data_IF_827245406630
#
_entry.id   IF_827245406630
#
_cell.length_a   1.000
_cell.length_b   1.000
_cell.length_c   1.000
_cell.angle_alpha   90.00
_cell.angle_beta   90.00
_cell.angle_gamma   90.00
#
_symmetry.space_group_name_H-M   'P 1'
#
loop_
_entity.id
_entity.type
_entity.pdbx_description
1 polymer ?
#
# COMPACT_ATOMS: atom_id res chain seq x y z
N UNK A 1 -4.18 -12.17 7.85
CA UNK A 1 -2.82 -11.56 7.30
C UNK A 1 -3.81 -9.71 7.15
N UNK A 2 -2.66 -9.11 7.17
CA UNK A 2 -2.39 -7.36 7.29
C UNK A 2 -1.93 -7.09 6.04
N UNK A 3 -2.03 -6.30 5.12
CA UNK A 3 -1.76 -5.68 3.74
C UNK A 3 -1.73 -4.69 4.34
N UNK A 4 -0.52 -3.45 3.49
CA UNK A 4 -0.24 -2.26 3.42
C UNK A 4 0.13 -1.90 2.30
N UNK A 5 -0.30 -0.45 2.27
CA UNK A 5 0.43 0.36 0.48
C UNK A 5 0.85 1.58 1.09
N UNK A 6 2.22 1.56 0.57
CA UNK A 6 2.71 2.77 0.57
C UNK A 6 3.28 3.43 -0.86
N UNK A 7 2.88 5.03 -0.94
CA UNK A 7 3.39 6.04 -1.96
C UNK A 7 4.41 6.96 -1.60
N UNK A 8 5.24 7.10 -2.63
CA UNK A 8 5.48 8.91 -2.85
C UNK A 8 6.59 8.67 -3.80
N UNK A 9 7.67 9.93 -3.98
CA UNK A 9 8.46 10.36 -5.79
C UNK A 9 9.77 9.48 -5.27
N UNK A 10 9.95 9.29 -6.33
CA UNK A 10 11.66 8.94 -6.40
C UNK A 10 12.30 10.21 -7.54
N UNK A 11 13.54 10.52 -7.25
CA UNK A 11 13.92 11.38 -8.73
C UNK A 11 15.16 10.83 -8.56
N UNK A 12 15.26 10.12 -9.89
CA UNK A 12 16.21 8.88 -10.47
C UNK A 12 16.53 7.88 -9.94
N UNK A 13 17.45 7.42 -9.08
CA UNK A 13 17.48 6.45 -8.50
C UNK A 13 17.60 6.41 -7.00
N UNK A 14 17.21 7.75 -6.31
CA UNK A 14 17.25 8.01 -5.02
C UNK A 14 15.85 8.31 -4.74
N UNK A 15 15.60 7.32 -3.38
CA UNK A 15 14.01 7.70 -3.10
C UNK A 15 14.30 8.88 -2.38
N UNK A 16 12.79 9.72 -2.04
CA UNK A 16 13.33 10.89 -1.27
C UNK A 16 13.22 10.65 0.40
N UNK A 17 13.67 11.74 0.89
CA UNK A 17 13.73 11.01 2.85
C UNK A 17 12.01 11.34 3.08
N UNK A 18 11.28 12.01 2.58
CA UNK A 18 10.03 11.25 3.26
C UNK A 18 9.83 9.95 2.55
N UNK A 19 10.09 9.67 1.72
CA UNK A 19 9.73 7.68 1.06
C UNK A 19 10.44 7.34 1.93
N UNK A 20 12.09 7.36 2.32
CA UNK A 20 12.73 6.91 3.24
C UNK A 20 12.37 6.29 4.79
N UNK A 21 11.56 7.59 5.70
CA UNK A 21 10.74 7.03 6.79
C UNK A 21 9.83 6.83 6.67
N UNK A 22 9.24 6.48 5.38
CA UNK A 22 8.05 5.32 5.42
C UNK A 22 8.55 4.45 5.26
N UNK A 23 9.02 3.71 4.45
CA UNK A 23 10.02 2.80 4.01
C UNK A 23 10.50 2.18 5.21
N UNK A 24 10.99 2.81 5.96
CA UNK A 24 12.17 2.50 7.50
C UNK A 24 10.80 2.05 8.60
N UNK A 25 9.24 2.54 8.40
CA UNK A 25 8.52 2.45 9.28
C UNK A 25 7.89 0.97 8.54
N UNK A 26 7.74 0.77 7.77
CA UNK A 26 7.36 -0.59 6.77
C UNK A 26 8.06 -1.29 7.12
N UNK A 27 9.64 -1.58 6.92
CA UNK A 27 10.68 -2.00 7.51
C UNK A 27 10.44 -2.79 8.92
N UNK A 28 10.63 -2.06 9.95
CA UNK A 28 10.30 -2.36 11.44
C UNK A 28 9.23 -2.71 11.41
N UNK A 29 8.11 -2.44 10.69
CA UNK A 29 6.54 -3.39 10.83
C UNK A 29 6.76 -4.84 10.41
N UNK A 30 7.43 -4.57 9.64
CA UNK A 30 7.69 -6.50 9.22
C UNK A 30 7.96 -6.73 10.21
N UNK A 31 9.32 -6.93 10.33
CA UNK A 31 9.83 -7.45 11.32
C UNK A 31 9.16 -8.03 12.43
N UNK A 32 7.68 -7.31 13.32
CA UNK A 32 7.10 -7.69 13.99
C UNK A 32 5.91 -8.40 13.53
N UNK A 33 5.84 -8.39 12.19
CA UNK A 33 4.59 -9.23 11.34
C UNK A 33 4.58 -9.85 10.60
N UNK A 34 5.78 -10.81 10.36
CA UNK A 34 6.17 -11.84 9.54
C UNK A 34 4.88 -12.21 8.15
N UNK A 35 3.32 -12.30 8.77
CA UNK A 35 2.21 -12.53 7.61
C UNK A 35 1.73 -11.57 7.32
N UNK A 36 2.41 -10.40 7.35
CA UNK A 36 1.64 -9.00 6.51
C UNK A 36 2.19 -9.16 4.91
N UNK A 37 1.71 -8.45 4.49
CA UNK A 37 2.09 -8.36 3.06
C UNK A 37 1.83 -7.11 2.67
N UNK A 38 2.86 -6.35 1.90
CA UNK A 38 2.87 -4.74 1.37
C UNK A 38 3.17 -4.76 -0.02
N UNK A 39 1.84 -3.76 -0.14
CA UNK A 39 1.63 -3.57 -1.64
C UNK A 39 2.39 -2.20 -1.96
N UNK A 40 3.40 -2.38 -2.73
CA UNK A 40 4.40 -1.03 -3.24
C UNK A 40 3.87 -0.81 -4.15
N UNK A 41 3.19 0.37 -4.04
CA UNK A 41 1.99 1.11 -5.10
C UNK A 41 2.81 2.50 -5.92
N UNK A 42 3.16 2.21 -6.70
CA UNK A 42 3.66 3.48 -7.75
C UNK A 42 3.87 3.10 -8.56
N UNK A 43 3.69 3.99 -9.66
CA UNK A 43 3.93 3.67 -11.10
C UNK A 43 5.54 4.38 -11.48
N UNK A 44 6.03 5.10 -12.67
CA UNK A 44 6.93 5.66 -13.50
C UNK A 44 6.72 6.99 -13.58
N UNK A 45 6.98 7.87 -12.39
CA UNK A 45 7.00 9.14 -13.41
C UNK A 45 7.54 9.72 -14.38
N UNK A 46 7.25 10.65 -15.15
CA UNK A 46 8.16 11.26 -16.37
C UNK A 46 9.36 11.33 -16.42
N UNK A 47 10.18 11.47 -15.13
CA UNK A 47 11.13 11.99 -15.07
C UNK A 47 12.08 10.74 -13.91
N UNK A 48 11.93 9.48 -14.04
CA UNK A 48 11.41 7.95 -13.45
C UNK A 48 12.43 7.70 -14.15
N UNK A 49 13.69 6.78 -14.17
CA UNK A 49 14.22 6.09 -14.59
C UNK A 49 13.50 4.31 -14.72
N UNK A 50 12.96 4.24 -13.02
CA UNK A 50 12.46 3.49 -12.52
C UNK A 50 10.99 3.52 -11.59
N UNK A 51 10.41 2.46 -11.49
CA UNK A 51 8.56 3.14 -11.03
C UNK A 51 9.49 2.90 -9.64
N UNK A 52 8.04 4.36 -8.72
CA UNK A 52 8.29 3.85 -7.66
C UNK A 52 8.39 2.84 -6.50
N UNK A 53 7.12 1.81 -7.25
CA UNK A 53 6.77 0.42 -6.44
C UNK A 53 8.42 0.13 -6.40
N UNK A 54 9.50 -0.50 -8.04
CA UNK A 54 10.35 -0.65 -7.72
C UNK A 54 11.74 -0.89 -6.97
N UNK A 55 11.48 1.22 -6.71
CA UNK A 55 12.95 1.36 -5.90
C UNK A 55 12.13 1.20 -4.48
N UNK A 56 11.21 0.88 -3.95
CA UNK A 56 10.36 0.97 -2.22
C UNK A 56 11.13 -0.86 -2.46
N UNK A 57 10.04 -1.71 -3.67
CA UNK A 57 10.66 -3.30 -3.22
C UNK A 57 13.12 -3.15 -3.28
N UNK A 58 13.55 -2.89 -3.95
CA UNK A 58 14.91 -2.57 -3.55
C UNK A 58 15.17 -2.45 -2.41
N UNK A 59 14.55 -1.02 -2.10
CA UNK A 59 14.72 -0.58 -0.33
C UNK A 59 15.07 -1.54 0.49
N UNK A 60 13.36 -2.23 1.10
CA UNK A 60 12.85 -2.95 1.74
C UNK A 60 13.63 -4.39 1.60
N UNK A 61 13.81 -5.04 0.29
CA UNK A 61 14.70 -5.84 0.17
C UNK A 61 16.28 -5.70 0.96
N UNK A 62 17.04 -4.85 0.78
CA UNK A 62 17.94 -4.59 1.00
C UNK A 62 18.43 -4.28 2.79
N UNK A 63 17.09 -4.56 3.03
CA UNK A 63 16.97 -4.46 4.45
C UNK A 63 16.59 -5.76 4.66
N UNK A 64 16.23 -6.57 4.49
CA UNK A 64 16.21 -8.24 4.98
C UNK A 64 14.67 -8.39 4.64
N UNK A 65 13.75 -7.60 4.17
CA UNK A 65 12.08 -7.78 4.01
C UNK A 65 12.18 -8.88 2.99
N UNK A 66 11.48 -9.89 3.55
CA UNK A 66 11.65 -11.36 1.83
C UNK A 66 10.85 -11.26 1.09
N UNK A 67 10.99 -11.69 -0.46
CA UNK A 67 10.11 -11.25 -1.55
C UNK A 67 8.71 -11.67 -0.98
N UNK A 68 8.20 -12.90 -0.15
CA UNK A 68 6.94 -13.65 -0.39
C UNK A 68 5.97 -12.07 0.30
N UNK A 69 6.64 -10.83 1.21
CA UNK A 69 5.68 -10.59 2.01
C UNK A 69 5.46 -8.99 0.81
N UNK A 70 5.96 -9.40 -0.35
CA UNK A 70 6.35 -7.89 -0.83
C UNK A 70 5.68 -8.08 -2.15
N UNK A 71 4.66 -7.09 -2.84
CA UNK A 71 3.53 -7.08 -3.90
C UNK A 71 4.15 -5.83 -4.80
N UNK A 72 4.36 -5.69 -6.12
CA UNK A 72 5.00 -4.73 -6.76
C UNK A 72 3.29 -4.13 -7.34
N UNK A 73 2.82 -2.83 -7.50
CA UNK A 73 1.52 -2.21 -8.01
C UNK A 73 2.32 -1.03 -9.07
N UNK A 74 3.02 -1.69 -10.43
CA UNK A 74 3.81 -0.33 -10.62
C UNK A 74 2.91 0.41 -11.88
N UNK A 75 1.80 0.68 -11.93
CA UNK A 75 0.68 0.87 -13.48
C UNK A 75 0.38 2.26 -12.84
N UNK A 76 0.18 2.33 -11.61
CA UNK A 76 -1.00 3.66 -10.65
C UNK A 76 0.10 4.89 -11.21
N UNK A 77 -0.88 5.75 -11.77
CA UNK A 77 -0.46 7.65 -11.38
C UNK A 77 -0.54 8.07 -10.10
N UNK A 78 -1.66 7.87 -10.19
CA UNK A 78 -2.77 8.79 -8.65
C UNK A 78 -2.84 7.70 -7.69
N UNK A 79 -3.20 8.34 -6.45
CA UNK A 79 -3.66 8.21 -5.41
C UNK A 79 -5.02 6.99 -5.25
N UNK A 80 -5.84 7.99 -6.24
CA UNK A 80 -7.22 7.13 -6.23
C UNK A 80 -6.31 5.45 -6.99
N UNK A 81 -6.01 5.54 -7.89
CA UNK A 81 -5.27 4.45 -9.18
C UNK A 81 -4.46 3.25 -8.21
N UNK A 82 -3.62 4.36 -7.30
CA UNK A 82 -3.11 3.25 -6.04
C UNK A 82 -4.18 2.57 -5.42
N UNK A 83 -4.66 2.62 -4.77
CA UNK A 83 -6.02 2.44 -3.77
C UNK A 83 -6.87 1.22 -5.14
N UNK A 84 -6.90 1.49 -6.32
CA UNK A 84 -7.88 1.13 -6.97
C UNK A 84 -6.93 -0.35 -7.41
N UNK A 85 -5.90 -0.34 -7.61
CA UNK A 85 -5.11 -1.57 -8.04
C UNK A 85 -4.30 -1.94 -7.53
N UNK A 86 -3.96 -1.59 -6.08
CA UNK A 86 -3.60 -2.14 -4.93
C UNK A 86 -4.90 -3.22 -3.91
N UNK A 87 -6.19 -2.67 -4.23
CA UNK A 87 -7.42 -3.50 -4.04
C UNK A 87 -7.29 -4.63 -4.52
N UNK A 88 -7.46 -4.48 -6.47
CA UNK A 88 -7.13 -5.47 -7.56
C UNK A 88 -6.07 -6.95 -6.64
N UNK A 89 -4.88 -6.20 -7.07
CA UNK A 89 -4.04 -7.16 -6.64
C UNK A 89 -4.07 -7.91 -5.04
N UNK A 90 -4.74 -7.21 -3.69
CA UNK A 90 -5.04 -7.93 -2.63
C UNK A 90 -6.14 -8.84 -3.19
N UNK A 91 -6.91 -8.87 -3.70
CA UNK A 91 -8.71 -9.47 -3.73
C UNK A 91 -8.15 -10.79 -4.54
N UNK A 92 -7.04 -10.78 -5.61
CA UNK A 92 -7.11 -11.58 -6.66
C UNK A 92 -5.90 -12.70 -5.63
N UNK A 93 -4.82 -12.08 -4.95
CA UNK A 93 -3.57 -12.71 -4.27
C UNK A 93 -4.79 -13.49 -2.96
N UNK A 94 -5.42 -12.98 -2.44
CA UNK A 94 -6.62 -14.06 -1.33
C UNK A 94 -7.01 -14.91 -2.10
N UNK A 95 -7.91 -14.67 -3.64
CA UNK A 95 -8.58 -15.83 -3.94
C UNK A 95 -7.70 -16.64 -3.86
N UNK A 96 -6.37 -16.39 -4.80
CA UNK A 96 -5.19 -17.49 -5.42
C UNK A 96 -4.94 -18.66 -3.73
N UNK A 97 -4.91 -17.54 -2.76
CA UNK A 97 -4.04 -18.53 -1.59
C UNK A 97 -5.43 -19.37 -1.15
N UNK A 98 -6.52 -18.91 -1.06
CA UNK A 98 -7.62 -19.71 -0.90
C UNK A 98 -8.22 -20.79 -1.94
N UNK A 99 -7.71 -20.70 -2.63
CA UNK A 99 -7.81 -21.70 -3.80
C UNK A 99 -6.92 -23.15 -3.52
N UNK A 100 -5.39 -22.73 -3.29
CA UNK A 100 -4.75 -23.17 -2.90
C UNK A 100 -4.65 -24.24 -1.52
N UNK A 101 -5.39 -23.62 -0.64
CA UNK A 101 -5.47 -24.01 0.20
C UNK A 101 -6.59 -24.87 0.36
N UNK A 102 -7.96 -24.83 -0.25
CA UNK A 102 -8.79 -25.46 -0.69
C UNK A 102 -8.24 -26.89 -1.29
N UNK A 103 -7.22 -26.55 -2.43
CA UNK A 103 -6.99 -27.81 -3.06
C UNK A 103 -5.62 -28.83 -2.57
N UNK A 104 -5.36 -28.03 -0.99
CA UNK A 104 -4.19 -29.13 -0.52
C UNK A 104 -5.09 -29.54 0.20
N UNK A 105 -5.85 -28.88 1.34
CA UNK A 105 -7.14 -29.63 2.43
C UNK A 105 -7.89 -30.31 1.76
N UNK A 106 -8.21 -30.74 0.40
CA UNK A 106 -9.10 -31.72 -0.30
C UNK A 106 -8.29 -32.80 -0.55
N UNK A 107 -7.24 -33.18 -0.81
CA UNK A 107 -6.57 -33.64 -0.80
C UNK A 107 -5.94 -34.49 0.51
N UNK A 108 -6.37 -34.46 1.90
CA UNK A 108 -6.25 -34.90 2.85
C UNK A 108 -7.71 -35.18 3.54
N UNK A 109 -8.52 -34.85 2.25
CA UNK A 109 -10.49 -35.57 2.92
C UNK A 109 -10.99 -34.43 3.52
N UNK A 110 -10.10 -32.88 3.49
CA UNK A 110 -10.71 -31.96 4.67
C UNK A 110 -11.54 -31.12 3.50
N UNK A 111 -13.04 -30.64 4.20
CA UNK A 111 -13.83 -29.92 3.31
C UNK A 111 -13.78 -28.70 3.91
N UNK A 112 -13.15 -27.27 3.36
CA UNK A 112 -13.37 -26.08 3.97
C UNK A 112 -14.50 -25.85 3.18
N UNK A 113 -15.31 -24.70 4.72
CA UNK A 113 -16.53 -23.81 4.12
C UNK A 113 -16.49 -23.02 2.65
N UNK A 114 -17.99 -23.19 2.05
CA UNK A 114 -17.58 -22.38 1.10
C UNK A 114 -17.29 -20.89 1.46
N UNK A 115 -16.71 -19.91 -0.02
CA UNK A 115 -16.14 -18.83 0.43
C UNK A 115 -16.88 -18.00 1.21
N UNK A 116 -17.16 -17.08 2.22
CA UNK A 116 -17.39 -16.53 3.29
C UNK A 116 -16.82 -15.24 2.87
N UNK A 117 -17.45 -14.25 2.47
CA UNK A 117 -16.84 -12.71 2.23
C UNK A 117 -15.75 -12.50 2.93
N UNK A 118 -14.47 -12.38 1.98
CA UNK A 118 -13.15 -12.15 2.09
C UNK A 118 -12.84 -10.93 2.79
N UNK A 119 -12.91 -11.12 4.58
CA UNK A 119 -12.57 -10.09 5.84
C UNK A 119 -11.00 -10.17 4.98
N UNK A 120 -10.64 -9.30 4.42
CA UNK A 120 -8.98 -8.32 4.48
C UNK A 120 -9.06 -7.11 5.03
N UNK A 121 -7.91 -7.61 6.44
CA UNK A 121 -7.93 -5.96 7.10
C UNK A 121 -6.39 -5.31 6.21
N UNK A 122 -6.68 -3.93 5.99
CA UNK A 122 -5.89 -3.39 5.21
C UNK A 122 -5.45 -2.42 5.95
N UNK A 123 -4.09 -2.12 6.02
CA UNK A 123 -3.38 -1.02 6.64
C UNK A 123 -2.66 0.16 5.41
N UNK A 124 -2.84 1.34 5.55
CA UNK A 124 -2.14 2.56 4.60
C UNK A 124 -1.25 2.38 5.36
N UNK A 125 0.46 2.66 4.73
CA UNK A 125 0.94 3.35 5.70
C UNK A 125 1.87 4.17 4.40
N UNK A 126 1.38 6.22 5.27
CA UNK A 126 1.62 7.48 4.52
C UNK A 126 2.14 8.37 5.50
N UNK A 127 3.05 9.66 4.86
CA UNK A 127 3.19 10.52 5.90
C UNK A 127 1.91 10.98 6.56
N UNK A 128 1.83 11.59 7.79
CA UNK A 128 1.14 11.86 8.51
C UNK A 128 -0.02 13.05 7.85
N UNK A 129 0.62 13.66 7.26
CA UNK A 129 -0.32 14.76 6.42
C UNK A 129 -1.20 13.95 4.87
N UNK A 130 -0.74 13.02 4.89
CA UNK A 130 -1.32 12.19 3.79
C UNK A 130 -2.90 11.27 4.20
N UNK A 131 -2.17 11.49 5.06
CA UNK A 131 -3.56 9.77 5.81
C UNK A 131 -4.54 10.27 5.74
N UNK A 132 -5.32 11.17 5.85
CA UNK A 132 -6.84 11.38 5.79
C UNK A 132 -7.25 11.53 4.08
N UNK A 133 -6.42 11.93 3.24
CA UNK A 133 -6.77 11.86 2.43
C UNK A 133 -6.78 10.15 1.50
N UNK A 134 -5.87 9.61 1.69
CA UNK A 134 -5.92 7.86 1.70
C UNK A 134 -6.60 7.11 2.05
N UNK A 135 -7.24 7.13 3.65
CA UNK A 135 -8.34 7.00 3.91
C UNK A 135 -9.54 7.41 3.49
N UNK A 136 -9.61 8.20 3.14
CA UNK A 136 -10.84 8.37 2.41
C UNK A 136 -11.06 8.28 0.69
N UNK A 137 -10.02 8.01 0.10
CA UNK A 137 -9.77 7.32 -1.14
C UNK A 137 -10.30 5.98 -0.47
N UNK A 138 -9.24 5.58 -0.11
CA UNK A 138 -9.51 3.60 0.20
C UNK A 138 -10.91 3.29 0.48
N UNK A 139 -11.98 3.94 1.70
CA UNK A 139 -13.35 4.12 1.78
C UNK A 139 -14.01 4.25 0.72
N UNK A 140 -13.99 4.81 -0.55
CA UNK A 140 -14.45 5.28 -1.70
C UNK A 140 -14.13 4.25 -2.23
N UNK A 141 -13.39 3.21 -2.90
CA UNK A 141 -12.89 2.68 -3.40
C UNK A 141 -13.48 0.59 -2.69
N UNK A 142 -13.96 1.38 -1.76
CA UNK A 142 -14.79 0.01 -1.21
C UNK A 142 -13.48 -0.73 -0.47
N UNK A 143 -12.29 -0.66 0.51
CA UNK A 143 -11.64 -1.02 1.01
C UNK A 143 -12.13 -0.89 2.67
N UNK A 144 -13.03 -2.09 2.75
CA UNK A 144 -13.38 -1.86 4.61
C UNK A 144 -12.50 -1.87 5.42
N UNK A 145 -12.46 -1.70 6.75
CA UNK A 145 -11.54 -1.54 7.77
C UNK A 145 -10.49 -0.83 7.95
N UNK A 146 -10.25 0.31 7.29
CA UNK A 146 -8.99 0.73 6.88
C UNK A 146 -8.06 1.10 8.06
N UNK A 147 -7.15 1.10 8.68
CA UNK A 147 -5.95 1.26 9.23
C UNK A 147 -5.31 2.17 8.79
N UNK A 148 -4.88 3.45 9.73
CA UNK A 148 -3.45 4.15 9.10
C UNK A 148 -2.47 3.81 10.05
N UNK A 149 -1.09 4.05 9.36
CA UNK A 149 0.27 3.65 9.91
C UNK A 149 0.32 5.00 9.33
N UNK A 150 1.27 6.05 10.16
CA UNK A 150 1.69 7.21 10.15
C UNK A 150 3.41 7.31 9.96
N UNK A 151 4.02 7.41 9.45
CA UNK A 151 5.03 8.07 9.29
C UNK A 151 5.33 9.99 9.55
N UNK A 152 6.27 10.35 10.67
CA UNK A 152 6.12 11.71 10.63
C UNK A 152 6.83 12.11 9.74
N UNK A 153 6.30 13.41 9.26
CA UNK A 153 7.01 14.44 8.54
C UNK A 153 8.08 14.99 9.02
N UNK A 154 8.20 16.13 8.08
CA UNK A 154 9.93 17.65 8.87
C UNK A 154 8.73 18.34 9.34
N UNK A 155 9.13 18.36 10.63
CA UNK A 155 8.05 19.49 11.48
C UNK A 155 8.26 20.81 10.17
N UNK A 156 9.35 21.40 9.59
CA UNK A 156 9.11 22.81 8.82
C UNK A 156 8.77 22.58 7.42
N UNK A 157 8.19 21.45 6.86
CA UNK A 157 7.47 21.51 6.05
C UNK A 157 5.72 20.97 5.77
N UNK A 158 6.03 20.56 7.25
CA UNK A 158 4.23 20.18 7.75
C UNK A 158 3.50 20.88 7.10
N UNK A 159 3.05 22.32 7.29
CA UNK A 159 2.26 23.52 7.19
C UNK A 159 1.74 23.08 5.82
N UNK A 160 3.28 23.50 4.80
CA UNK A 160 2.69 23.37 3.57
C UNK A 160 2.38 22.41 3.09
N UNK A 161 2.47 21.23 3.52
CA UNK A 161 2.06 19.96 2.91
C UNK A 161 0.78 19.44 3.33
N UNK A 162 0.02 19.91 4.66
CA UNK A 162 -1.14 19.99 5.29
C UNK A 162 -2.26 21.19 4.03
N UNK A 163 -1.39 22.52 3.89
CA UNK A 163 -2.46 23.19 2.56
C UNK A 163 -2.24 22.62 1.65
N UNK A 164 -1.29 22.07 1.11
CA UNK A 164 -0.98 21.03 -0.05
C UNK A 164 -2.26 19.98 -0.65
N UNK A 165 -2.62 19.20 0.63
CA UNK A 165 -3.73 17.85 0.80
C UNK A 165 -4.77 18.87 1.25
N UNK A 166 -5.46 19.80 1.83
CA UNK A 166 -6.59 20.81 1.74
C UNK A 166 -7.05 20.77 0.38
N UNK A 167 -6.51 21.54 -0.58
CA UNK A 167 -6.39 21.64 -1.76
C UNK A 167 -6.93 20.12 -2.33
N UNK A 168 -6.20 19.16 -2.28
CA UNK A 168 -5.85 17.79 -2.84
C UNK A 168 -7.00 16.58 -3.05
N UNK A 169 -7.98 17.65 -1.31
CA UNK A 169 -8.84 16.67 -0.54
C UNK A 169 -10.12 17.14 -1.65
N UNK A 170 -9.91 18.57 -1.66
CA UNK A 170 -11.47 19.41 -2.41
C UNK A 170 -11.14 18.77 -3.96
N UNK A 171 -9.95 18.73 -4.59
CA UNK A 171 -10.49 17.84 -5.89
C UNK A 171 -10.66 16.98 -5.90
N UNK A 172 -10.04 15.77 -5.35
CA UNK A 172 -10.95 14.62 -4.67
C UNK A 172 -12.56 14.43 -4.87
N UNK A 173 -12.48 15.05 -4.03
CA UNK A 173 -14.38 15.55 -3.96
C UNK A 173 -14.83 15.76 -4.98
N UNK A 174 -13.85 16.92 -6.02
CA UNK A 174 -15.09 17.46 -6.72
C UNK A 174 -15.02 16.88 -8.22
N UNK A 175 -13.90 15.54 -8.21
CA UNK A 175 -14.04 14.62 -9.28
C UNK A 175 -14.80 13.49 -9.05
N UNK A 176 -15.22 13.44 -7.56
CA UNK A 176 -15.73 11.82 -7.06
C UNK A 176 -14.97 11.21 -6.76
N UNK A 177 -13.40 11.09 -6.29
CA UNK A 177 -12.38 10.36 -5.93
C UNK A 177 -12.41 9.98 -4.38
N UNK A 178 -12.86 10.58 -3.87
CA UNK A 178 -13.27 10.31 -2.48
C UNK A 178 -15.20 10.77 -1.75
#
# INVERSE_FOLDING_TARGET
GSEMCIRDRVRGNKISRTLERRLDKAVEYAAYHPNTVFVLSGGQGDDEDVTEASAMYRYMKSRGVPDYQLLLEESSRSTYENMVYSKILITERERLRRATLRAAMAEYGYLLPPDEEITIRVGILTSNFHELRAKGIARHVGIPNVSGISAKSDPVLFAHFCVRECFAILKDKFVGNM
#
